data_IF_920825350305
#
_entry.id   IF_920825350305
#
_cell.length_a   1.000
_cell.length_b   1.000
_cell.length_c   1.000
_cell.angle_alpha   90.00
_cell.angle_beta   90.00
_cell.angle_gamma   90.00
#
_symmetry.space_group_name_H-M   'P 1'
#
loop_
_entity.id
_entity.type
_entity.pdbx_description
1 polymer ?
#
# COMPACT_ATOMS: atom_id res chain seq x y z
N UNK A 1 -12.62 -6.39 -6.49
CA UNK A 1 -12.30 -6.67 -8.16
C UNK A 1 -10.99 -7.57 -8.50
N UNK A 2 -10.05 -7.60 -9.01
CA UNK A 2 -8.61 -7.90 -9.38
C UNK A 2 -8.06 -9.31 -7.74
N UNK A 3 -8.00 -8.12 -6.95
CA UNK A 3 -7.40 -8.84 -5.85
C UNK A 3 -8.65 -10.20 -5.34
N UNK A 4 -9.91 -9.90 -4.99
CA UNK A 4 -11.14 -10.86 -4.98
C UNK A 4 -11.27 -11.69 -5.85
N UNK A 5 -10.78 -11.88 -7.18
CA UNK A 5 -10.76 -13.03 -7.78
C UNK A 5 -9.29 -13.79 -7.87
N UNK A 6 -8.74 -13.30 -7.23
CA UNK A 6 -7.14 -14.13 -6.91
C UNK A 6 -7.02 -14.66 -5.37
N UNK A 7 -7.88 -14.08 -4.62
CA UNK A 7 -8.20 -14.62 -3.25
C UNK A 7 -7.14 -13.69 -2.63
N UNK A 8 -6.82 -12.71 -2.74
CA UNK A 8 -5.35 -12.02 -2.15
C UNK A 8 -6.79 -10.77 -1.23
N UNK A 9 -6.65 -10.66 -0.68
CA UNK A 9 -7.84 -9.92 0.22
C UNK A 9 -7.08 -8.17 0.47
N UNK A 10 -7.54 -7.53 0.07
CA UNK A 10 -7.00 -5.67 0.26
C UNK A 10 -8.14 -5.40 1.05
N UNK A 11 -7.22 -3.90 1.94
CA UNK A 11 -7.93 -3.41 2.64
C UNK A 11 -7.79 -1.89 2.22
N UNK A 12 -8.85 -0.80 1.88
CA UNK A 12 -8.66 0.23 1.49
C UNK A 12 -8.52 0.77 2.94
N UNK A 13 -7.39 2.28 2.97
CA UNK A 13 -6.81 2.52 3.81
C UNK A 13 -7.19 4.15 3.81
N UNK A 14 -7.24 5.28 4.99
CA UNK A 14 -7.86 6.60 4.38
C UNK A 14 -6.66 7.20 3.68
N UNK A 15 -7.12 8.27 3.36
CA UNK A 15 -6.21 8.75 2.65
C UNK A 15 -6.56 10.73 2.65
N UNK A 16 -7.32 11.02 3.77
CA UNK A 16 -7.83 11.98 3.90
C UNK A 16 -6.52 13.54 3.98
N UNK A 17 -7.26 14.23 3.84
CA UNK A 17 -6.54 15.81 3.86
C UNK A 17 -5.66 16.21 5.22
N UNK A 18 -6.38 15.85 6.48
CA UNK A 18 -5.97 16.03 7.30
C UNK A 18 -4.80 15.03 7.95
N UNK A 19 -4.11 14.49 7.31
CA UNK A 19 -3.11 13.43 7.15
C UNK A 19 -1.79 14.00 6.94
N UNK A 20 -2.09 14.95 6.27
CA UNK A 20 -0.68 15.98 5.89
C UNK A 20 -0.41 17.16 6.61
N UNK A 21 -0.98 17.31 8.11
CA UNK A 21 -0.40 17.97 9.17
C UNK A 21 0.24 17.32 9.94
N UNK A 22 0.71 16.10 9.79
CA UNK A 22 1.31 14.83 10.40
C UNK A 22 2.77 15.16 9.77
N UNK A 23 3.03 15.63 8.46
CA UNK A 23 3.89 15.83 7.69
C UNK A 23 4.78 17.43 7.45
N UNK A 24 4.38 17.98 8.50
CA UNK A 24 4.70 19.49 8.64
C UNK A 24 6.15 19.76 9.49
N UNK A 25 6.85 20.17 8.64
CA UNK A 25 8.69 20.38 8.57
C UNK A 25 8.63 22.11 8.66
N UNK A 26 9.65 22.73 9.80
CA UNK A 26 9.93 23.94 9.36
C UNK A 26 11.25 23.99 9.45
N UNK A 27 11.77 23.10 8.35
CA UNK A 27 12.94 22.96 8.07
C UNK A 27 13.71 22.91 6.47
N UNK A 28 12.42 21.93 6.28
CA UNK A 28 12.07 21.11 4.83
C UNK A 28 10.47 20.92 4.29
N UNK A 29 10.62 20.87 2.84
CA UNK A 29 9.00 21.03 2.29
C UNK A 29 8.11 19.81 3.02
N UNK A 30 8.73 18.40 3.01
CA UNK A 30 8.16 17.59 3.21
C UNK A 30 9.30 16.48 4.40
N UNK A 31 8.76 16.21 5.54
CA UNK A 31 9.74 15.28 6.28
C UNK A 31 9.59 13.68 5.71
N UNK A 32 9.88 13.14 5.85
CA UNK A 32 10.06 11.50 5.15
C UNK A 32 9.27 10.39 6.55
N UNK A 33 9.15 11.16 7.85
CA UNK A 33 8.68 10.50 9.34
C UNK A 33 7.50 11.35 9.55
N UNK A 34 6.25 11.32 10.10
CA UNK A 34 5.23 11.83 10.67
C UNK A 34 5.67 11.36 12.14
N UNK A 35 4.72 10.78 12.73
CA UNK A 35 4.68 10.60 14.27
C UNK A 35 4.32 8.82 14.41
N UNK A 36 4.42 8.47 15.67
CA UNK A 36 4.41 7.70 16.19
C UNK A 36 3.05 6.62 15.60
N UNK A 37 1.94 7.59 15.50
CA UNK A 37 0.85 6.50 15.53
C UNK A 37 0.37 7.10 13.44
N UNK A 38 -0.61 6.41 12.89
CA UNK A 38 -1.08 6.32 11.49
C UNK A 38 0.19 6.04 10.72
N UNK A 39 1.53 5.32 10.92
CA UNK A 39 2.54 4.98 10.27
C UNK A 39 2.74 5.05 8.90
N UNK A 40 1.82 3.65 8.55
CA UNK A 40 1.17 3.68 7.16
C UNK A 40 0.46 4.52 5.92
N UNK A 41 -0.48 5.21 6.95
CA UNK A 41 -1.03 6.63 6.51
C UNK A 41 -0.25 7.63 6.08
N UNK A 42 0.99 7.89 7.14
CA UNK A 42 1.59 9.02 6.73
C UNK A 42 2.53 8.51 5.50
N UNK A 43 3.47 7.47 5.84
CA UNK A 43 4.14 6.88 4.37
C UNK A 43 3.51 6.84 3.12
N UNK A 44 2.18 6.44 2.91
CA UNK A 44 1.09 6.86 1.73
C UNK A 44 0.73 8.32 1.58
N UNK A 45 0.51 9.57 2.41
CA UNK A 45 0.51 10.50 2.17
C UNK A 45 2.03 11.22 1.88
N UNK A 46 2.98 10.34 2.06
CA UNK A 46 4.18 11.26 1.78
C UNK A 46 4.70 10.58 0.61
N UNK A 47 4.46 9.43 -0.42
CA UNK A 47 4.16 9.27 -1.49
C UNK A 47 3.44 9.43 -2.41
N UNK A 48 2.28 10.15 -2.16
CA UNK A 48 0.89 11.15 -2.56
C UNK A 48 1.50 12.03 -3.51
N UNK A 49 2.18 13.10 -1.99
CA UNK A 49 3.00 14.65 -2.70
C UNK A 49 3.96 14.44 -4.03
N UNK A 50 4.66 13.09 -4.74
CA UNK A 50 5.12 12.69 -5.57
C UNK A 50 4.90 12.06 -6.96
N UNK A 51 3.42 11.87 -7.00
CA UNK A 51 2.40 11.40 -8.14
C UNK A 51 1.56 12.47 -8.64
N UNK A 52 1.62 13.66 -7.94
CA UNK A 52 0.90 14.71 -8.83
C UNK A 52 -0.63 14.90 -9.17
N UNK A 53 -1.11 14.67 -10.53
CA UNK A 53 -1.81 14.39 -11.44
C UNK A 53 -1.99 12.76 -11.83
N UNK A 54 -1.53 12.41 -11.61
CA UNK A 54 -0.93 10.81 -11.90
C UNK A 54 -2.17 9.98 -11.39
N UNK A 55 -3.03 9.07 -11.78
CA UNK A 55 -3.74 8.29 -11.06
C UNK A 55 -2.82 6.93 -10.30
N UNK A 56 -3.02 6.58 -8.97
CA UNK A 56 -1.85 5.84 -8.46
C UNK A 56 -2.95 5.46 -7.22
N UNK A 57 -2.07 4.21 -7.13
CA UNK A 57 -2.38 3.88 -5.84
C UNK A 57 -1.34 2.64 -5.00
N UNK A 58 -0.95 3.18 -3.82
CA UNK A 58 0.17 2.54 -2.79
C UNK A 58 -0.71 1.04 -2.20
N UNK A 59 0.12 -0.11 -2.47
CA UNK A 59 0.06 -1.62 -1.39
C UNK A 59 1.25 -1.88 -1.00
N UNK A 60 0.46 -0.95 0.72
CA UNK A 60 1.73 -1.41 2.33
C UNK A 60 1.23 -2.89 2.29
N UNK A 61 2.69 -3.87 1.92
CA UNK A 61 2.08 -5.17 2.00
C UNK A 61 2.97 -5.72 3.04
N UNK A 62 3.79 -5.00 3.79
CA UNK A 62 5.18 -4.84 5.03
C UNK A 62 4.07 -6.22 5.66
N UNK A 63 3.11 -5.91 5.94
CA UNK A 63 2.50 -7.06 6.93
C UNK A 63 2.00 -8.27 6.76
N UNK A 64 2.33 -8.24 5.13
CA UNK A 64 1.63 -9.74 4.50
C UNK A 64 2.54 -10.40 3.61
N UNK A 65 3.56 -9.55 3.37
CA UNK A 65 5.22 -10.12 2.90
C UNK A 65 5.61 -11.43 3.32
N UNK A 66 5.50 -11.63 4.14
CA UNK A 66 6.35 -12.65 5.40
C UNK A 66 5.00 -14.04 5.80
N UNK A 67 5.35 -14.70 5.63
CA UNK A 67 4.14 -15.97 6.47
C UNK A 67 5.20 -16.32 7.56
N UNK A 68 4.74 -16.77 8.72
CA UNK A 68 4.98 -17.08 10.08
C UNK A 68 4.57 -18.65 10.18
N UNK A 69 3.48 -18.89 9.05
CA UNK A 69 3.19 -20.05 8.83
C UNK A 69 2.95 -20.99 7.35
N UNK A 70 2.66 -21.95 7.27
CA UNK A 70 2.33 -22.40 6.23
C UNK A 70 0.78 -22.26 5.88
N UNK A 71 0.32 -22.16 4.31
CA UNK A 71 -1.32 -22.08 4.56
C UNK A 71 -1.45 -23.35 3.13
N UNK A 72 -2.65 -23.92 2.89
CA UNK A 72 -2.83 -25.15 1.98
C UNK A 72 -1.98 -24.73 0.37
N UNK A 73 -1.68 -23.57 -0.18
CA UNK A 73 -1.37 -23.51 -1.10
C UNK A 73 0.36 -22.60 -0.89
N UNK A 74 0.68 -22.34 0.27
CA UNK A 74 1.95 -21.89 -0.01
C UNK A 74 2.71 -22.33 1.54
N UNK A 75 4.29 -21.88 1.49
CA UNK A 75 5.00 -22.51 2.38
C UNK A 75 4.99 -21.33 3.37
N UNK A 76 5.66 -22.04 4.30
CA UNK A 76 6.16 -20.75 5.25
C UNK A 76 7.05 -19.89 4.96
N UNK A 77 7.67 -18.59 4.83
CA UNK A 77 8.28 -17.61 3.92
C UNK A 77 7.82 -16.78 3.33
N UNK A 78 8.35 -16.17 2.01
CA UNK A 78 7.77 -14.93 1.29
C UNK A 78 6.55 -15.36 0.40
N UNK A 79 5.82 -14.76 0.81
CA UNK A 79 4.26 -14.74 0.32
C UNK A 79 3.91 -14.57 -1.29
N UNK A 80 5.04 -13.77 -1.41
CA UNK A 80 4.89 -13.21 -3.32
C UNK A 80 3.50 -12.15 -2.97
N UNK A 81 2.97 -12.09 -2.20
CA UNK A 81 1.52 -11.29 -2.32
C UNK A 81 1.54 -10.53 -3.33
N UNK A 82 0.19 -9.91 -3.66
CA UNK A 82 -0.14 -8.94 -4.65
C UNK A 82 0.35 -8.73 -6.08
N UNK A 83 1.52 -10.22 -6.71
CA UNK A 83 1.71 -10.97 -7.64
C UNK A 83 0.67 -11.22 -8.74
N UNK A 84 -0.16 -11.91 -8.26
CA UNK A 84 -1.40 -12.23 -8.76
C UNK A 84 -2.38 -11.38 -8.70
N UNK A 85 -2.83 -10.24 -8.29
CA UNK A 85 -3.38 -8.99 -8.21
C UNK A 85 -2.87 -8.34 -9.11
N UNK A 86 -1.76 -8.09 -9.44
CA UNK A 86 -1.32 -7.20 -10.05
C UNK A 86 -1.06 -7.38 -11.76
N UNK A 87 -1.08 -9.20 -11.86
CA UNK A 87 -1.11 -9.45 -13.27
C UNK A 87 -2.67 -9.61 -13.56
N UNK A 88 -3.33 -10.14 -12.29
CA UNK A 88 -5.17 -10.30 -12.63
C UNK A 88 -5.22 -8.65 -13.72
N UNK A 89 -4.89 -7.78 -12.76
CA UNK A 89 -5.36 -6.93 -13.03
C UNK A 89 -4.77 -5.98 -14.14
N UNK A 90 -3.23 -6.17 -14.80
CA UNK A 90 -2.79 -6.03 -15.76
C UNK A 90 -3.65 -6.37 -17.47
N UNK A 91 -4.17 -8.05 -16.91
CA UNK A 91 -4.27 -8.44 -17.92
C UNK A 91 -5.93 -8.95 -18.46
N UNK A 92 -6.67 -7.91 -17.75
CA UNK A 92 -7.96 -7.64 -17.50
C UNK A 92 -8.54 -6.12 -17.27
N UNK A 93 -7.45 -5.48 -17.43
CA UNK A 93 -7.68 -4.02 -17.82
C UNK A 93 -8.36 -3.36 -18.93
N UNK A 94 -9.18 -2.91 -19.03
CA UNK A 94 -10.41 -2.53 -20.06
C UNK A 94 -9.99 -0.47 -19.75
N UNK A 95 -9.63 -0.17 -21.55
CA UNK A 95 -9.61 1.29 -21.58
C UNK A 95 -11.26 1.87 -21.61
#
# INVERSE_FOLDING_TARGET
>A
AAAEAEGERMWPMPLDDDYKDYLKSPFADLPNVGGRWGGAVTAAMFLKEFAEDTPWVHLDIAGTAWLDDGTPFLAKGASGIAVRTLVRLATTWKD
#
